data_IF_230574340484
#
_entry.id   IF_230574340484
#
_cell.length_a   1.000
_cell.length_b   1.000
_cell.length_c   1.000
_cell.angle_alpha   90.00
_cell.angle_beta   90.00
_cell.angle_gamma   90.00
#
_symmetry.space_group_name_H-M   'P 1'
#
loop_
_entity.id
_entity.type
_entity.pdbx_description
1 polymer ?
#
# COMPACT_ATOMS: atom_id res chain seq x y z
N UNK A 1 -5.05 14.12 -11.65
CA UNK A 1 -3.55 14.76 -11.66
C UNK A 1 -3.80 13.63 -10.11
N UNK A 2 -2.42 13.82 -9.51
CA UNK A 2 -1.90 13.33 -7.91
C UNK A 2 -1.06 14.57 -7.48
N UNK A 3 -1.85 14.92 -6.36
CA UNK A 3 -0.88 16.56 -5.81
C UNK A 3 -0.28 16.07 -4.60
N UNK A 4 0.73 16.45 -3.86
CA UNK A 4 1.06 16.28 -2.93
C UNK A 4 1.43 17.63 -2.04
N UNK A 5 0.78 17.87 -1.05
CA UNK A 5 0.84 19.16 0.11
C UNK A 5 1.46 18.66 1.15
N UNK A 6 2.15 19.45 1.18
CA UNK A 6 3.42 19.05 2.57
C UNK A 6 3.44 20.54 3.87
N UNK A 7 2.60 20.18 4.29
CA UNK A 7 2.56 21.48 5.52
C UNK A 7 3.89 20.86 6.87
N UNK A 8 4.18 22.47 7.04
CA UNK A 8 5.20 22.06 8.59
C UNK A 8 3.83 22.56 9.62
N UNK A 9 5.25 23.42 10.57
CA UNK A 9 4.00 24.15 11.79
C UNK A 9 3.16 24.80 11.56
N UNK A 10 2.36 25.06 12.41
CA UNK A 10 1.03 26.23 11.92
C UNK A 10 -0.25 25.36 11.90
N UNK A 11 -1.48 25.97 11.52
CA UNK A 11 -2.96 25.29 11.54
C UNK A 11 -3.36 25.86 9.97
N UNK A 12 -2.87 24.85 9.34
CA UNK A 12 -2.91 25.14 8.07
C UNK A 12 -4.23 24.41 7.20
N UNK A 13 -4.86 24.95 5.96
CA UNK A 13 -6.07 24.43 5.33
C UNK A 13 -5.53 23.83 4.28
N UNK A 14 -6.05 22.27 3.69
CA UNK A 14 -5.83 22.08 2.79
C UNK A 14 -7.03 21.46 2.33
N UNK A 15 -6.78 21.94 0.55
CA UNK A 15 -8.16 21.68 0.28
C UNK A 15 -7.49 20.80 -1.22
N UNK A 16 -8.11 19.42 -1.71
CA UNK A 16 -7.36 18.63 -2.50
C UNK A 16 -8.31 18.72 -3.78
N UNK A 17 -7.91 19.00 -4.74
CA UNK A 17 -8.63 18.71 -6.52
C UNK A 17 -8.99 17.53 -6.82
N UNK A 18 -9.59 17.32 -7.85
CA UNK A 18 -9.98 16.37 -8.48
C UNK A 18 -8.79 15.36 -8.84
N UNK A 19 -8.91 14.25 -7.77
CA UNK A 19 -7.80 13.07 -8.41
C UNK A 19 -7.47 12.21 -7.01
N UNK A 20 -6.02 11.91 -7.07
CA UNK A 20 -5.66 11.32 -5.44
C UNK A 20 -4.67 12.53 -5.41
N UNK A 21 -5.34 12.89 -3.86
CA UNK A 21 -4.44 14.00 -3.91
C UNK A 21 -3.76 13.42 -2.04
N UNK A 22 -2.63 13.88 -1.56
CA UNK A 22 -1.63 13.37 -0.59
C UNK A 22 -1.35 14.53 0.28
N UNK A 23 -1.33 14.16 1.52
CA UNK A 23 -1.18 15.27 2.42
C UNK A 23 0.50 14.45 3.20
N UNK A 24 1.67 15.25 2.98
CA UNK A 24 2.53 14.46 3.52
C UNK A 24 3.37 15.53 4.66
N UNK A 25 3.41 15.06 6.02
CA UNK A 25 4.06 15.23 7.30
C UNK A 25 5.51 14.28 7.33
N UNK A 26 6.16 14.09 6.17
CA UNK A 26 7.22 13.43 6.31
C UNK A 26 8.76 13.79 6.34
N UNK A 27 7.96 15.52 5.92
CA UNK A 27 9.43 16.71 6.32
C UNK A 27 9.29 16.99 7.78
N UNK A 28 8.27 16.71 9.11
CA UNK A 28 8.20 17.45 10.30
C UNK A 28 9.18 17.24 11.27
N UNK A 29 9.48 16.49 11.50
CA UNK A 29 11.00 15.74 12.08
C UNK A 29 12.15 16.74 11.41
N UNK A 30 12.44 16.79 10.29
CA UNK A 30 13.59 17.96 9.94
C UNK A 30 13.60 19.04 10.20
N UNK A 31 12.07 19.37 10.23
CA UNK A 31 11.65 20.96 10.57
C UNK A 31 11.32 21.85 12.07
N UNK A 32 11.79 20.11 13.11
CA UNK A 32 11.52 20.62 14.45
C UNK A 32 10.21 20.02 15.09
N UNK A 33 9.23 19.21 14.13
CA UNK A 33 8.55 18.62 14.82
C UNK A 33 9.19 17.50 16.07
N UNK A 34 8.26 17.01 17.10
CA UNK A 34 9.18 16.13 18.01
C UNK A 34 8.00 14.73 18.33
N UNK A 35 6.79 14.94 17.45
CA UNK A 35 5.66 13.74 17.46
C UNK A 35 5.39 13.03 16.39
N UNK A 36 4.85 12.36 16.82
CA UNK A 36 3.94 11.68 15.58
C UNK A 36 3.17 12.36 15.35
N UNK A 37 2.05 12.22 14.15
CA UNK A 37 0.40 12.87 13.63
C UNK A 37 -0.51 12.36 14.11
N UNK A 38 -1.74 12.87 14.43
CA UNK A 38 -2.77 12.26 14.50
C UNK A 38 -3.86 12.22 13.31
N UNK A 39 -4.14 11.61 12.64
CA UNK A 39 -4.98 12.01 11.27
C UNK A 39 -6.37 11.27 11.76
N UNK A 40 -7.54 12.33 11.24
CA UNK A 40 -8.43 11.73 11.45
C UNK A 40 -9.35 11.82 9.82
N UNK A 41 -9.43 11.73 8.72
CA UNK A 41 -10.01 11.81 7.98
C UNK A 41 -12.21 11.88 7.97
N UNK A 42 -12.39 11.04 9.20
CA UNK A 42 -13.51 11.25 9.41
C UNK A 42 -14.08 13.32 9.86
N UNK A 43 -13.21 13.60 10.71
CA UNK A 43 -13.67 14.70 10.88
C UNK A 43 -12.67 15.92 10.22
N UNK A 44 -11.54 15.68 9.44
CA UNK A 44 -11.17 16.04 8.34
C UNK A 44 -9.89 17.24 9.12
N UNK A 45 -9.08 16.64 9.68
CA UNK A 45 -8.47 16.93 10.74
C UNK A 45 -7.30 16.25 10.99
N UNK A 46 -6.14 16.82 11.01
CA UNK A 46 -4.90 16.04 10.98
C UNK A 46 -3.80 17.22 12.72
N UNK A 47 -3.60 16.85 13.66
CA UNK A 47 -2.56 17.30 14.23
C UNK A 47 -1.43 16.69 13.69
N UNK A 48 -0.16 17.40 13.68
CA UNK A 48 1.00 17.50 12.98
C UNK A 48 1.97 17.53 13.94
N UNK A 49 3.25 17.42 13.24
CA UNK A 49 4.25 16.61 14.34
C UNK A 49 4.95 18.00 15.44
N UNK A 50 4.24 19.13 15.18
CA UNK A 50 4.26 20.12 16.18
C UNK A 50 3.70 20.66 17.40
N UNK A 51 1.93 19.46 16.87
CA UNK A 51 1.30 19.90 17.60
C UNK A 51 0.19 20.64 17.55
N UNK A 52 0.06 21.44 16.20
CA UNK A 52 -1.15 22.06 15.29
C UNK A 52 -1.66 21.58 14.92
N UNK A 53 -3.00 21.76 14.68
CA UNK A 53 -4.35 21.11 14.09
C UNK A 53 -4.25 21.71 12.26
N UNK A 54 -4.20 20.89 11.69
CA UNK A 54 -4.73 21.30 10.04
C UNK A 54 -6.25 20.37 10.01
N UNK A 55 -6.65 21.18 8.78
CA UNK A 55 -7.92 20.94 7.94
C UNK A 55 -7.37 20.51 6.68
N UNK A 56 -8.30 18.86 6.51
CA UNK A 56 -8.10 18.32 5.32
C UNK A 56 -9.35 17.92 4.52
N UNK A 57 -9.37 18.21 3.22
CA UNK A 57 -10.67 18.00 2.55
C UNK A 57 -9.93 17.53 1.30
N UNK A 58 -10.73 16.51 0.93
CA UNK A 58 -10.93 15.98 -0.70
C UNK A 58 -9.52 15.69 -0.73
N UNK A 59 -9.18 14.82 0.48
CA UNK A 59 -7.71 14.26 0.61
C UNK A 59 -7.86 12.65 0.91
N UNK A 60 -7.09 11.92 0.03
CA UNK A 60 -7.35 10.59 -0.45
C UNK A 60 -6.01 9.85 0.48
N UNK A 61 -5.01 10.54 0.95
CA UNK A 61 -3.79 9.59 1.32
C UNK A 61 -2.74 10.92 2.23
N UNK A 62 -2.53 9.93 3.42
CA UNK A 62 -1.70 10.83 4.33
C UNK A 62 -0.41 10.05 4.39
N UNK A 63 0.56 10.69 4.55
CA UNK A 63 2.19 10.37 4.43
C UNK A 63 2.43 10.35 6.08
N UNK A 64 3.00 9.95 7.15
CA UNK A 64 2.88 10.53 8.49
C UNK A 64 4.27 11.16 8.82
N UNK A 65 5.24 10.59 10.18
CA UNK A 65 6.47 10.76 10.18
C UNK A 65 7.63 10.08 10.23
N UNK A 66 8.74 9.85 11.24
CA UNK A 66 9.36 8.70 11.58
C UNK A 66 9.34 8.49 12.99
N UNK A 67 7.91 8.69 13.30
CA UNK A 67 7.62 8.58 14.69
C UNK A 67 5.82 7.67 15.19
N UNK A 68 5.91 7.24 16.11
CA UNK A 68 4.28 6.71 15.98
C UNK A 68 3.38 7.46 15.99
N UNK A 69 2.86 7.05 14.89
CA UNK A 69 1.61 7.85 14.51
C UNK A 69 0.04 7.09 14.49
N UNK A 70 -1.04 7.63 14.46
CA UNK A 70 -2.61 7.53 14.41
C UNK A 70 -3.26 8.10 13.34
N UNK A 71 -3.82 7.11 12.52
CA UNK A 71 -4.56 7.27 11.29
C UNK A 71 -5.89 6.84 11.42
N UNK A 72 -7.06 7.49 10.92
CA UNK A 72 -7.97 7.20 10.91
C UNK A 72 -8.83 7.28 9.73
N UNK A 73 -9.26 6.25 9.30
CA UNK A 73 -9.95 6.62 7.71
C UNK A 73 -11.32 7.31 7.73
N UNK A 74 -11.84 7.67 7.10
CA UNK A 74 -13.10 8.12 6.34
C UNK A 74 -14.43 7.58 5.84
N UNK A 75 -15.43 7.85 4.98
CA UNK A 75 -16.32 7.78 4.51
C UNK A 75 -15.91 7.06 3.15
N UNK A 76 -14.91 7.11 2.72
CA UNK A 76 -14.18 6.96 1.32
C UNK A 76 -12.52 6.06 1.26
N UNK A 77 -12.40 5.69 0.51
CA UNK A 77 -11.25 5.54 0.51
C UNK A 77 -9.76 5.90 0.90
N UNK A 78 -9.46 5.55 1.62
CA UNK A 78 -7.54 6.78 2.05
C UNK A 78 -6.54 5.40 2.00
N UNK A 79 -5.24 5.93 1.49
CA UNK A 79 -3.98 5.44 1.62
C UNK A 79 -3.33 6.13 2.94
N UNK A 80 -2.92 5.17 3.72
CA UNK A 80 -2.00 5.56 4.87
C UNK A 80 -0.63 5.11 4.65
N UNK A 81 0.10 5.81 5.19
CA UNK A 81 1.99 6.11 5.27
C UNK A 81 2.47 5.89 6.26
N UNK A 82 2.84 4.92 7.28
CA UNK A 82 3.19 5.68 8.44
C UNK A 82 4.73 6.19 8.20
N UNK A 83 5.44 5.66 7.76
CA UNK A 83 6.97 5.33 7.26
C UNK A 83 7.58 4.69 8.46
N UNK A 84 8.42 5.61 9.72
CA UNK A 84 8.49 4.54 11.06
C UNK A 84 8.32 4.74 12.08
N UNK A 85 8.31 4.16 12.78
CA UNK A 85 7.54 3.93 14.12
C UNK A 85 6.40 3.02 14.59
N UNK A 86 5.90 3.20 15.47
CA UNK A 86 4.90 1.97 15.89
C UNK A 86 3.72 2.23 15.39
N UNK A 87 2.85 2.38 14.35
CA UNK A 87 1.99 3.21 13.94
C UNK A 87 0.03 2.61 14.04
N UNK A 88 -0.43 3.14 14.30
CA UNK A 88 -1.62 2.41 14.01
C UNK A 88 -2.71 3.03 13.21
N UNK A 89 -2.93 2.23 12.37
CA UNK A 89 -4.40 2.78 11.28
C UNK A 89 -5.52 2.20 11.80
N UNK A 90 -6.51 2.89 11.50
CA UNK A 90 -7.76 1.82 11.45
C UNK A 90 -8.85 2.83 9.91
N UNK A 91 -8.65 1.45 9.34
CA UNK A 91 -9.89 1.89 8.45
C UNK A 91 -11.13 2.01 8.08
N UNK A 92 -11.95 2.36 7.54
CA UNK A 92 -12.97 2.59 7.62
C UNK A 92 -13.70 1.05 6.40
N UNK A 93 -15.45 1.38 6.20
CA UNK A 93 -15.98 -0.06 5.35
C UNK A 93 -15.90 -0.25 3.37
N UNK A 94 -15.28 1.02 3.81
CA UNK A 94 -14.57 1.03 2.36
C UNK A 94 -13.09 0.13 1.76
N UNK A 95 -12.64 -0.18 0.60
CA UNK A 95 -11.35 -0.66 0.48
C UNK A 95 -9.87 0.43 1.05
N UNK A 96 -9.29 0.04 1.68
CA UNK A 96 -8.38 1.23 2.66
C UNK A 96 -7.18 0.29 2.33
N UNK A 97 -6.10 1.16 1.93
CA UNK A 97 -4.86 0.78 1.96
C UNK A 97 -3.48 1.27 2.75
N UNK A 98 -2.71 0.19 3.28
CA UNK A 98 -1.95 0.51 3.63
C UNK A 98 -0.25 0.53 3.11
N UNK A 99 0.43 1.35 3.13
CA UNK A 99 1.96 1.75 2.07
C UNK A 99 3.07 1.75 2.73
N UNK A 100 4.09 0.89 2.34
CA UNK A 100 5.40 1.08 2.46
C UNK A 100 6.43 1.37 1.94
N UNK A 101 6.07 1.61 -0.09
CA UNK A 101 6.34 2.40 -0.83
C UNK A 101 7.77 3.24 -0.62
N UNK A 102 7.48 4.01 0.46
CA UNK A 102 8.27 5.10 0.35
C UNK A 102 9.13 5.02 1.98
N UNK A 103 8.85 3.77 2.38
CA UNK A 103 9.77 3.54 3.62
C UNK A 103 11.11 3.43 2.93
N UNK A 104 11.84 2.77 2.25
CA UNK A 104 13.31 3.05 1.73
C UNK A 104 13.44 4.62 1.42
N UNK A 105 13.11 5.82 1.11
CA UNK A 105 13.41 6.92 0.80
C UNK A 105 12.98 7.71 2.07
N UNK A 106 12.75 6.95 2.80
CA UNK A 106 13.07 7.85 4.60
C UNK A 106 13.76 7.14 5.86
N UNK A 107 14.54 6.48 5.19
CA UNK A 107 15.65 5.97 5.99
C UNK A 107 15.14 4.28 6.64
N UNK A 108 14.07 2.97 5.52
CA UNK A 108 13.77 2.21 6.28
C UNK A 108 15.01 1.19 5.27
N UNK A 109 15.39 0.36 5.36
CA UNK A 109 15.84 -0.60 4.52
C UNK A 109 15.80 -2.44 4.31
N UNK A 110 14.84 -2.95 4.99
CA UNK A 110 14.10 -4.03 4.94
C UNK A 110 12.63 -3.70 3.99
N UNK A 111 12.22 -5.33 3.57
CA UNK A 111 10.78 -5.46 3.63
C UNK A 111 10.21 -5.95 4.70
N UNK A 112 8.72 -5.76 4.17
CA UNK A 112 7.76 -5.90 5.22
C UNK A 112 7.39 -7.04 5.37
N UNK A 113 6.92 -7.66 6.92
CA UNK A 113 5.82 -8.32 6.80
C UNK A 113 4.30 -8.36 7.33
N UNK A 114 3.59 -8.33 6.63
CA UNK A 114 1.89 -7.68 6.90
C UNK A 114 1.23 -8.67 6.74
N UNK A 115 -0.02 -9.22 7.86
CA UNK A 115 -0.77 -10.01 7.99
C UNK A 115 -1.74 -8.96 8.36
N UNK A 116 -2.78 -9.44 7.46
CA UNK A 116 -4.52 -8.80 8.05
C UNK A 116 -5.10 -9.70 8.40
N UNK A 117 -4.88 -11.00 8.80
CA UNK A 117 -5.49 -11.64 10.03
C UNK A 117 -5.27 -11.03 11.40
N UNK A 118 -4.20 -11.10 11.84
CA UNK A 118 -3.86 -10.15 13.23
C UNK A 118 -3.93 -9.01 12.90
N UNK A 119 -3.93 -7.98 12.20
CA UNK A 119 -4.38 -6.82 12.23
C UNK A 119 -2.87 -6.54 12.45
N UNK A 120 -1.74 -7.05 12.17
CA UNK A 120 -0.26 -6.34 12.46
C UNK A 120 1.10 -6.36 11.43
N UNK A 121 1.75 -5.45 11.40
CA UNK A 121 3.20 -5.42 10.05
C UNK A 121 3.87 -4.96 10.45
N UNK A 122 5.04 -5.52 10.51
CA UNK A 122 6.76 -5.18 10.27
C UNK A 122 7.03 -4.46 8.96
N UNK A 123 7.41 -2.69 9.29
CA UNK A 123 7.32 -1.84 8.88
C UNK A 123 8.67 -1.93 7.92
N UNK A 124 9.41 -1.26 6.72
CA UNK A 124 11.00 -1.53 6.61
C UNK A 124 12.17 -0.41 7.64
N UNK A 125 11.80 -0.12 8.51
CA UNK A 125 12.18 0.13 9.71
C UNK A 125 12.47 -0.76 10.70
N UNK A 126 11.82 -1.64 10.85
CA UNK A 126 11.45 -2.94 11.64
C UNK A 126 10.40 -2.60 12.90
N UNK A 127 10.02 -1.79 12.60
CA UNK A 127 9.13 -1.16 14.49
C UNK A 127 7.74 -2.17 13.68
N UNK A 128 6.97 -2.08 15.00
CA UNK A 128 5.51 -2.78 14.64
C UNK A 128 4.40 -2.05 14.35
N UNK A 129 3.40 -1.95 13.26
CA UNK A 129 2.56 -1.38 12.93
C UNK A 129 1.05 -2.39 13.62
N UNK A 130 -0.14 -1.50 13.94
CA UNK A 130 -1.17 -2.13 14.29
C UNK A 130 -2.32 -1.58 13.66
N UNK A 131 -3.91 -2.56 12.78
CA UNK A 131 -4.45 -2.25 11.69
C UNK A 131 -5.43 -2.56 12.04
N UNK A 132 -6.51 -1.99 11.32
CA UNK A 132 -8.35 -2.91 11.58
C UNK A 132 -8.90 -1.88 9.92
N UNK A 133 -9.58 -2.90 9.55
CA UNK A 133 -10.29 -2.65 8.05
C UNK A 133 -9.54 -1.82 7.30
N UNK A 134 -8.51 -3.05 6.80
CA UNK A 134 -7.79 -2.54 5.67
C UNK A 134 -7.75 -4.00 4.88
N UNK A 135 -8.31 -3.53 3.08
CA UNK A 135 -8.26 -4.62 2.23
C UNK A 135 -6.85 -4.60 1.66
N UNK A 136 -6.18 -3.67 2.04
CA UNK A 136 -4.96 -3.39 0.68
C UNK A 136 -3.52 -2.74 1.45
N UNK A 137 -2.77 -3.85 0.76
CA UNK A 137 -1.09 -3.63 0.94
C UNK A 137 -0.13 -3.01 -0.29
N UNK A 138 0.42 -2.15 -0.03
CA UNK A 138 1.50 -2.09 -0.97
C UNK A 138 2.83 -2.47 -0.35
N UNK A 139 3.81 -2.72 -0.74
CA UNK A 139 5.25 -2.83 -0.24
C UNK A 139 6.11 -2.28 -0.29
N UNK A 140 7.37 -2.49 -0.41
CA UNK A 140 8.64 -2.27 -0.48
C UNK A 140 9.35 -2.38 -2.01
N UNK A 141 10.58 -2.31 -2.53
CA UNK A 141 11.29 -2.78 -3.46
C UNK A 141 12.12 -3.68 -2.99
N UNK A 142 11.48 -4.23 -1.76
CA UNK A 142 12.53 -5.09 -0.94
C UNK A 142 11.77 -6.58 -0.83
N UNK A 143 12.81 -7.93 -0.43
CA UNK A 143 11.56 -8.98 -0.50
C UNK A 143 10.44 -8.48 0.87
N UNK A 144 8.72 -8.88 0.51
CA UNK A 144 8.38 -8.54 1.45
C UNK A 144 7.46 -9.79 1.73
N UNK A 145 6.94 -9.86 2.86
CA UNK A 145 5.42 -11.05 3.51
C UNK A 145 4.12 -10.80 3.45
N UNK A 146 3.37 -11.03 2.46
CA UNK A 146 2.29 -10.25 2.82
C UNK A 146 0.89 -11.25 3.12
N UNK A 147 0.38 -11.49 4.36
CA UNK A 147 -0.98 -12.74 4.32
C UNK A 147 -2.12 -12.31 4.89
N UNK A 148 -2.88 -12.78 3.60
CA UNK A 148 -4.42 -12.23 3.73
C UNK A 148 -5.66 -12.78 5.13
N UNK A 149 -6.60 -11.83 5.62
CA UNK A 149 -6.81 -11.44 6.61
C UNK A 149 -8.44 -12.82 6.53
N UNK A 150 -8.58 -13.20 5.45
CA UNK A 150 -9.97 -14.17 5.03
C UNK A 150 -11.68 -13.39 5.84
N UNK A 151 -11.45 -12.08 5.97
CA UNK A 151 -12.73 -12.04 6.65
C UNK A 151 -13.16 -10.80 5.42
N UNK A 152 -12.92 -10.77 4.37
CA UNK A 152 -13.29 -9.41 3.19
C UNK A 152 -13.29 -10.09 2.08
N UNK A 153 -14.33 -9.59 1.61
CA UNK A 153 -14.72 -10.04 0.04
C UNK A 153 -13.50 -10.10 -0.85
N UNK A 154 -12.73 -9.00 -0.71
CA UNK A 154 -11.39 -8.55 -2.05
C UNK A 154 -10.08 -8.29 -0.59
N UNK A 155 -9.27 -8.77 -0.94
CA UNK A 155 -7.83 -8.51 -0.76
C UNK A 155 -6.54 -7.75 -1.83
N UNK A 156 -6.42 -6.91 -1.46
CA UNK A 156 -5.44 -6.81 -2.75
C UNK A 156 -3.75 -6.50 -2.53
N UNK A 157 -2.59 -7.33 -3.11
CA UNK A 157 -1.39 -7.17 -2.56
C UNK A 157 -0.48 -6.84 -3.74
N UNK A 158 0.33 -5.61 -3.39
CA UNK A 158 1.08 -5.30 -4.14
C UNK A 158 2.61 -5.08 -3.60
N UNK A 159 3.83 -5.77 -4.43
CA UNK A 159 4.89 -6.04 -4.08
C UNK A 159 5.34 -5.11 -4.25
N UNK A 160 5.84 -4.30 -5.38
CA UNK A 160 6.22 -3.69 -5.83
C UNK A 160 8.13 -4.54 -6.43
N UNK A 161 8.67 -4.45 -5.97
CA UNK A 161 10.22 -4.90 -6.46
C UNK A 161 10.91 -6.01 -5.31
N UNK A 162 11.03 -6.93 -5.48
CA UNK A 162 11.55 -7.70 -4.69
C UNK A 162 10.88 -9.01 -5.21
N UNK A 163 11.81 -10.34 -4.09
CA UNK A 163 11.16 -11.44 -4.01
C UNK A 163 10.18 -11.42 -3.25
N UNK A 164 9.05 -11.48 -3.51
CA UNK A 164 7.82 -11.28 -2.79
C UNK A 164 7.56 -12.97 -2.37
N UNK A 165 6.59 -12.65 -1.09
CA UNK A 165 5.85 -13.91 -0.95
C UNK A 165 4.19 -13.19 -0.74
N UNK A 166 3.26 -13.31 -1.45
CA UNK A 166 1.83 -13.28 -1.20
C UNK A 166 1.16 -14.90 -0.61
N UNK A 167 0.41 -14.81 0.43
CA UNK A 167 -0.79 -15.64 0.98
C UNK A 167 -2.15 -15.12 1.07
N UNK A 168 -2.50 -15.60 0.63
CA UNK A 168 -4.36 -15.43 0.36
C UNK A 168 -4.41 -16.30 1.07
N UNK A 169 -5.80 -15.76 1.60
CA UNK A 169 -6.98 -17.37 2.16
C UNK A 169 -7.70 -17.80 1.02
N UNK A 170 -8.34 -18.50 1.20
CA UNK A 170 -9.57 -19.62 0.72
C UNK A 170 -11.03 -18.85 0.41
N UNK A 171 -11.25 -17.78 1.28
CA UNK A 171 -12.21 -16.85 1.30
C UNK A 171 -11.93 -15.51 0.53
N UNK A 172 -13.58 -15.26 -0.45
CA UNK A 172 -12.62 -13.91 -1.01
C UNK A 172 -12.24 -13.65 -2.26
N UNK A 173 -11.64 -12.80 -2.96
CA UNK A 173 -11.39 -12.58 -4.11
C UNK A 173 -9.80 -11.95 -3.67
N UNK A 174 -8.57 -12.89 -3.75
CA UNK A 174 -7.17 -12.29 -3.36
C UNK A 174 -6.81 -12.15 -4.49
N UNK A 175 -6.36 -10.75 -4.73
CA UNK A 175 -5.71 -10.02 -5.83
C UNK A 175 -3.89 -9.72 -5.48
N UNK A 176 -3.20 -10.13 -6.66
CA UNK A 176 -2.13 -9.81 -6.97
C UNK A 176 -1.97 -8.61 -7.99
N UNK A 177 -1.64 -7.51 -7.54
CA UNK A 177 -1.32 -6.35 -8.68
C UNK A 177 -0.35 -5.65 -9.31
N UNK A 178 0.17 -5.99 -10.02
CA UNK A 178 1.77 -5.11 -10.53
C UNK A 178 1.14 -3.94 -11.23
N UNK A 179 0.20 -3.60 -11.68
CA UNK A 179 -0.20 -1.83 -12.45
C UNK A 179 0.54 -1.06 -12.06
N UNK A 180 1.49 -0.95 -10.28
CA UNK A 180 1.47 0.37 -9.75
C UNK A 180 3.50 0.22 -10.15
N UNK A 181 4.01 -1.01 -10.69
CA UNK A 181 5.64 -1.12 -10.76
C UNK A 181 6.30 -0.18 -11.05
N UNK A 182 5.75 0.34 -12.43
CA UNK A 182 6.23 1.46 -13.36
C UNK A 182 6.51 2.71 -12.60
N UNK A 183 5.29 3.24 -11.59
CA UNK A 183 5.72 4.43 -10.99
C UNK A 183 6.53 3.81 -9.82
N UNK A 184 7.30 3.04 -9.56
CA UNK A 184 8.41 2.68 -8.65
C UNK A 184 9.50 2.04 -8.72
N UNK A 185 9.72 2.13 -10.57
CA UNK A 185 11.19 1.81 -11.11
C UNK A 185 10.88 0.67 -11.75
N UNK A 186 9.85 -0.26 -11.85
CA UNK A 186 9.50 -1.38 -12.32
C UNK A 186 9.37 -1.26 -14.04
N UNK A 187 9.95 -1.60 -15.16
CA UNK A 187 9.97 -0.92 -16.53
C UNK A 187 9.84 -2.27 -17.46
N UNK A 188 9.41 -3.54 -16.96
CA UNK A 188 9.37 -4.39 -17.66
C UNK A 188 7.79 -4.95 -17.68
N UNK A 189 7.52 -6.25 -18.61
CA UNK A 189 6.32 -6.62 -18.77
C UNK A 189 6.24 -7.86 -17.50
N UNK A 190 5.11 -8.01 -16.67
CA UNK A 190 5.08 -9.51 -15.54
C UNK A 190 4.77 -10.52 -16.52
N UNK A 191 5.36 -11.75 -15.96
CA UNK A 191 4.53 -12.96 -16.17
C UNK A 191 4.22 -14.06 -14.86
N UNK A 192 2.65 -14.05 -14.64
CA UNK A 192 2.23 -14.81 -13.58
C UNK A 192 1.59 -16.03 -14.24
N UNK A 193 2.02 -16.98 -13.47
CA UNK A 193 1.79 -18.73 -13.70
C UNK A 193 0.84 -19.03 -12.48
N UNK A 194 0.21 -19.61 -12.69
CA UNK A 194 -1.04 -19.76 -11.66
C UNK A 194 -0.85 -21.26 -11.29
N UNK A 195 0.23 -22.27 -12.76
CA UNK A 195 0.32 -23.57 -12.37
C UNK A 195 1.47 -23.95 -11.70
N UNK A 196 2.50 -22.96 -11.33
CA UNK A 196 3.78 -23.04 -10.75
C UNK A 196 3.28 -22.15 -9.29
N UNK A 197 2.14 -21.46 -8.98
CA UNK A 197 2.11 -20.16 -8.33
C UNK A 197 3.35 -19.41 -8.09
N UNK A 198 3.87 -18.50 -9.50
CA UNK A 198 4.67 -17.72 -9.39
C UNK A 198 4.72 -16.52 -10.25
N UNK A 199 5.00 -15.68 -9.96
CA UNK A 199 5.12 -14.55 -11.06
C UNK A 199 6.94 -13.80 -10.94
N UNK A 200 7.04 -13.05 -12.51
CA UNK A 200 8.26 -12.38 -12.71
C UNK A 200 7.51 -11.22 -12.77
N UNK A 201 7.58 -10.02 -11.72
CA UNK A 201 7.20 -8.49 -11.33
C UNK A 201 7.90 -7.87 -12.69
N UNK A 202 7.42 -6.55 -12.64
CA UNK A 202 7.75 -5.19 -13.32
C UNK A 202 9.61 -5.11 -12.93
N UNK A 203 9.89 -5.48 -11.81
CA UNK A 203 11.84 -5.52 -11.80
C UNK A 203 12.71 -6.29 -12.31
N UNK A 204 12.03 -8.01 -12.23
CA UNK A 204 12.91 -8.98 -13.00
C UNK A 204 12.80 -9.33 -12.02
N UNK A 205 12.35 -9.52 -10.54
CA UNK A 205 12.22 -10.51 -9.63
C UNK A 205 11.00 -11.75 -9.72
N UNK A 206 11.10 -12.57 -9.05
CA UNK A 206 10.70 -13.99 -8.56
C UNK A 206 9.97 -13.59 -7.52
N UNK A 207 8.27 -13.85 -7.97
CA UNK A 207 7.11 -13.59 -6.44
C UNK A 207 6.85 -15.16 -6.37
N UNK A 208 6.43 -15.08 -5.33
CA UNK A 208 5.87 -17.03 -4.93
C UNK A 208 4.34 -16.15 -4.44
N UNK A 209 3.10 -17.11 -4.45
CA UNK A 209 2.08 -16.80 -3.83
C UNK A 209 1.54 -18.37 -3.91
N UNK A 210 0.26 -18.25 -2.58
CA UNK A 210 -0.47 -19.04 -2.35
C UNK A 210 -2.41 -18.98 -2.16
N UNK A 211 -3.16 -19.20 -2.53
CA UNK A 211 -4.40 -18.81 -2.44
C UNK A 211 -4.74 -17.65 -3.20
N UNK A 212 -4.03 -17.03 -4.07
CA UNK A 212 -4.50 -16.76 -5.00
C UNK A 212 -5.68 -16.48 -6.15
N UNK A 213 -6.44 -15.64 -6.49
CA UNK A 213 -6.88 -16.11 -7.16
C UNK A 213 -7.47 -14.85 -8.47
N UNK A 214 -6.80 -14.09 -8.00
CA UNK A 214 -6.81 -13.13 -9.24
C UNK A 214 -5.14 -12.43 -9.54
N UNK A 215 -5.23 -11.73 -10.58
CA UNK A 215 -3.85 -11.23 -11.35
C UNK A 215 -4.37 -10.30 -11.68
N UNK A 216 -2.83 -8.71 -11.80
CA UNK A 216 -3.63 -7.87 -13.02
C UNK A 216 -1.89 -7.55 -12.88
N UNK A 217 -2.01 -7.26 -14.09
CA UNK A 217 -0.62 -7.17 -15.07
C UNK A 217 0.05 -5.29 -14.95
N UNK A 218 0.79 -4.93 -15.97
CA UNK A 218 1.26 -3.92 -16.03
C UNK A 218 0.55 -3.00 -17.19
N UNK A 219 1.31 -2.00 -17.86
CA UNK A 219 1.17 -1.02 -19.35
C UNK A 219 1.76 -2.12 -20.27
N UNK A 220 2.20 -2.70 -19.91
CA UNK A 220 3.74 -4.26 -20.95
C UNK A 220 2.66 -4.75 -21.76
N UNK A 221 3.29 -5.51 -22.75
CA UNK A 221 3.15 -6.98 -22.86
C UNK A 221 2.91 -8.02 -22.25
N UNK A 222 1.84 -8.34 -21.14
CA UNK A 222 2.26 -9.30 -19.78
C UNK A 222 1.98 -10.40 -20.74
N UNK A 223 2.41 -11.81 -19.61
CA UNK A 223 2.04 -13.04 -19.70
C UNK A 223 1.24 -13.71 -18.58
N UNK A 224 -0.09 -14.36 -18.59
CA UNK A 224 -0.94 -14.98 -17.79
C UNK A 224 -1.10 -16.26 -18.35
N UNK A 225 -0.59 -17.02 -17.29
CA UNK A 225 -1.10 -18.85 -17.72
C UNK A 225 -2.08 -19.06 -16.32
N UNK A 226 -3.16 -19.96 -16.57
CA UNK A 226 -3.68 -19.99 -15.78
C UNK A 226 -3.81 -21.69 -15.38
N UNK A 227 -4.06 -21.88 -14.06
CA UNK A 227 -3.52 -23.12 -13.27
C UNK A 227 -5.15 -23.87 -13.14
N UNK A 228 -4.98 -25.18 -12.20
CA UNK A 228 -6.13 -25.77 -12.45
C UNK A 228 -7.64 -25.32 -11.69
N UNK A 229 -7.37 -24.20 -10.47
CA UNK A 229 -8.13 -23.81 -9.52
C UNK A 229 -9.06 -22.84 -10.88
N UNK A 230 -9.09 -22.47 -11.97
CA UNK A 230 -9.81 -21.34 -12.23
C UNK A 230 -9.15 -19.83 -11.57
N UNK A 231 -8.66 -18.86 -12.18
CA UNK A 231 -8.52 -17.22 -12.04
C UNK A 231 -8.85 -16.42 -13.17
N UNK A 232 -8.72 -15.09 -12.19
CA UNK A 232 -9.18 -13.91 -13.56
C UNK A 232 -8.01 -12.75 -13.37
N UNK A 233 -7.82 -12.30 -14.85
CA UNK A 233 -6.56 -12.08 -15.22
C UNK A 233 -7.02 -10.67 -16.01
N UNK A 234 -6.37 -9.61 -15.63
CA UNK A 234 -6.54 -8.27 -16.07
C UNK A 234 -5.42 -7.88 -16.61
N UNK A 235 -5.04 -7.76 -18.35
CA UNK A 235 -3.74 -6.98 -18.64
C UNK A 235 -3.67 -5.93 -18.75
N UNK A 236 -4.52 -4.78 -18.68
CA UNK A 236 -4.48 -3.52 -18.90
C UNK A 236 -4.15 -3.34 -20.27
N UNK A 237 -2.73 -1.75 -20.65
CA UNK A 237 -2.43 -1.91 -22.04
C UNK A 237 -1.48 -2.77 -22.37
N UNK A 238 -1.55 -2.89 -23.52
CA UNK A 238 -0.23 -3.76 -24.07
C UNK A 238 -0.89 -4.87 -24.79
N UNK A 239 -0.10 -5.69 -25.76
CA UNK A 239 -0.25 -6.59 -25.96
C UNK A 239 -0.32 -7.79 -25.37
N UNK A 240 -1.06 -8.61 -24.27
CA UNK A 240 -0.93 -9.60 -23.26
C UNK A 240 -1.65 -10.97 -24.18
N UNK A 241 -0.53 -12.18 -23.21
CA UNK A 241 -1.01 -13.42 -23.76
C UNK A 241 -1.74 -14.18 -22.35
N UNK A 242 -2.54 -14.79 -22.49
CA UNK A 242 -3.63 -15.56 -21.90
C UNK A 242 -3.19 -17.38 -22.08
N UNK A 243 -3.05 -17.91 -21.24
CA UNK A 243 -2.71 -19.12 -21.61
C UNK A 243 -3.80 -20.13 -20.42
N UNK A 244 -4.76 -21.08 -20.86
CA UNK A 244 -5.41 -21.70 -20.35
C UNK A 244 -5.23 -23.14 -20.44
#
# INVERSE_FOLDING_TARGET
>A
TKESYSCLAGNDTINGVSGHDEVDYSGDSAAGGTAGITANFSTGTVVDGFGNTDTITNIDAVRGTNSADSMTGGSSFVRFSGLGGNDTFIGSSTDDEISYAHDASNGGSAGVTVNLASGTATDGFGNTDTFSSIEMVRGTNSADVMTGGGNDSFERFRGLGGADTFIGTTAGFQSIDYSHDNFFGGGAAVTVNFSTNTAVDGFGATDTFSNINRARGTEFNDTFIAGSSGARFRGLDGADTFTG
#
